data_IF_155394356146
#
_entry.id   IF_155394356146
#
_cell.length_a   1.000
_cell.length_b   1.000
_cell.length_c   1.000
_cell.angle_alpha   90.00
_cell.angle_beta   90.00
_cell.angle_gamma   90.00
#
_symmetry.space_group_name_H-M   'P 1'
#
loop_
_entity.id
_entity.type
_entity.pdbx_description
1 polymer ?
#
# COMPACT_ATOMS: atom_id res chain seq x y z
N UNK A 1 26.69 14.36 -9.10
CA UNK A 1 25.42 13.92 -8.44
C UNK A 1 25.14 12.72 -8.93
N UNK A 2 25.21 11.78 -10.38
CA UNK A 2 24.38 10.66 -10.36
C UNK A 2 24.93 9.36 -9.61
N UNK A 3 26.34 9.14 -9.29
CA UNK A 3 27.17 8.04 -8.27
C UNK A 3 26.34 8.69 -7.30
N UNK A 4 26.40 9.99 -6.47
CA UNK A 4 26.00 10.27 -5.35
C UNK A 4 24.52 9.96 -4.90
N UNK A 5 23.24 9.69 -5.70
CA UNK A 5 21.99 9.55 -5.92
C UNK A 5 22.10 8.02 -5.73
N UNK A 6 23.19 7.30 -6.68
CA UNK A 6 23.28 5.52 -6.69
C UNK A 6 23.71 5.14 -5.28
N UNK A 7 24.93 5.95 -4.49
CA UNK A 7 25.22 5.30 -3.14
C UNK A 7 24.47 6.06 -2.32
N UNK A 8 23.15 6.85 -1.78
CA UNK A 8 22.26 7.45 -1.21
C UNK A 8 21.15 5.84 -1.58
N UNK A 9 20.89 5.92 -2.96
CA UNK A 9 19.65 4.55 -2.87
C UNK A 9 20.41 3.40 -2.41
N UNK A 10 21.56 3.05 -2.87
CA UNK A 10 22.12 1.98 -2.32
C UNK A 10 22.05 1.79 -0.58
N UNK A 11 22.29 2.86 -0.23
CA UNK A 11 22.60 3.24 1.41
C UNK A 11 21.04 2.51 2.21
N UNK A 12 19.82 3.20 1.54
CA UNK A 12 18.90 3.40 1.64
C UNK A 12 18.02 2.02 1.54
N UNK A 13 18.32 1.64 0.58
CA UNK A 13 18.02 0.25 0.25
C UNK A 13 18.67 -0.77 1.36
N UNK A 14 19.92 -0.91 1.55
CA UNK A 14 20.28 -1.73 2.73
C UNK A 14 20.02 -1.19 4.07
N UNK A 15 19.55 -0.27 4.25
CA UNK A 15 19.02 -0.08 5.70
C UNK A 15 17.59 -0.67 5.83
N UNK A 16 16.61 -0.77 4.69
CA UNK A 16 15.72 -1.20 4.67
C UNK A 16 15.49 -2.66 4.91
N UNK A 17 16.89 -3.37 4.47
CA UNK A 17 17.08 -4.98 3.95
C UNK A 17 16.92 -4.88 5.56
N UNK A 18 17.98 -4.43 6.37
CA UNK A 18 18.63 -4.96 7.91
C UNK A 18 17.25 -4.40 8.99
N UNK A 19 16.58 -3.56 8.48
CA UNK A 19 15.03 -3.26 9.55
C UNK A 19 14.57 -4.53 9.12
N UNK A 20 14.20 -4.91 7.65
CA UNK A 20 13.58 -6.22 7.34
C UNK A 20 13.84 -7.84 8.51
N UNK A 21 15.67 -7.91 8.12
CA UNK A 21 15.77 -8.87 8.95
C UNK A 21 16.28 -8.82 10.64
N UNK A 22 16.56 -7.59 11.39
CA UNK A 22 16.13 -7.21 12.32
C UNK A 22 14.74 -7.43 13.08
N UNK A 23 13.16 -6.89 12.17
CA UNK A 23 12.33 -6.49 12.56
C UNK A 23 11.80 -8.30 12.20
N UNK A 24 12.30 -8.94 11.44
CA UNK A 24 12.08 -10.47 11.70
C UNK A 24 12.12 -11.44 13.01
N UNK A 25 13.44 -11.09 13.03
CA UNK A 25 14.51 -11.90 14.94
C UNK A 25 13.54 -11.26 15.77
N UNK A 26 13.13 -10.24 16.30
CA UNK A 26 12.15 -9.11 16.99
C UNK A 26 11.01 -9.81 17.43
N UNK A 27 10.34 -10.02 15.91
CA UNK A 27 8.73 -10.28 15.89
C UNK A 27 8.88 -11.80 16.41
N UNK A 28 9.57 -12.81 16.25
CA UNK A 28 9.68 -14.17 16.41
C UNK A 28 10.00 -14.18 18.07
N UNK A 29 10.77 -13.22 18.95
CA UNK A 29 11.10 -13.10 19.95
C UNK A 29 10.29 -12.34 21.17
N UNK A 30 9.12 -11.95 20.68
CA UNK A 30 8.42 -11.08 21.05
C UNK A 30 7.17 -12.05 21.25
N UNK A 31 6.84 -12.99 20.78
CA UNK A 31 5.60 -13.80 20.24
C UNK A 31 4.33 -12.91 19.16
N UNK A 32 5.09 -12.26 18.18
CA UNK A 32 4.18 -11.10 17.25
C UNK A 32 3.40 -12.28 16.58
N UNK A 33 4.90 -13.21 15.71
CA UNK A 33 4.12 -14.02 14.81
C UNK A 33 4.77 -15.61 14.88
N UNK A 34 4.11 -16.88 14.89
CA UNK A 34 4.33 -17.93 14.94
C UNK A 34 6.05 -18.38 13.77
N UNK A 35 6.75 -19.13 14.84
CA UNK A 35 7.99 -19.67 13.93
C UNK A 35 7.96 -20.39 12.65
N UNK A 36 6.65 -21.19 12.85
CA UNK A 36 6.20 -22.18 11.45
C UNK A 36 5.35 -21.17 10.46
N UNK A 37 5.90 -21.33 9.38
CA UNK A 37 4.64 -20.61 8.37
C UNK A 37 3.68 -21.03 8.04
N UNK A 38 3.38 -22.49 8.63
CA UNK A 38 1.43 -22.81 8.68
C UNK A 38 1.05 -22.77 10.02
N UNK A 39 1.36 -21.85 10.64
CA UNK A 39 1.12 -21.36 12.25
C UNK A 39 0.50 -19.97 12.01
N UNK A 40 0.79 -19.22 10.63
CA UNK A 40 0.42 -18.26 10.61
C UNK A 40 -1.26 -17.95 10.16
N UNK A 41 -1.64 -16.73 11.07
CA UNK A 41 -3.08 -16.11 10.56
C UNK A 41 -3.07 -15.05 10.17
N UNK A 42 -4.11 -14.59 9.36
CA UNK A 42 -4.16 -13.65 8.74
C UNK A 42 -4.41 -11.96 9.99
N UNK A 43 -4.47 -12.62 11.27
CA UNK A 43 -4.29 -11.92 11.98
C UNK A 43 -2.52 -11.33 12.29
N UNK A 44 -1.68 -12.84 12.27
CA UNK A 44 -0.18 -12.23 12.03
C UNK A 44 0.50 -11.71 11.38
N UNK A 45 -0.31 -12.01 9.80
CA UNK A 45 0.20 -11.35 8.58
C UNK A 45 0.09 -9.93 8.48
N UNK A 46 -1.53 -9.12 9.31
CA UNK A 46 -1.48 -8.02 9.45
C UNK A 46 -0.53 -7.39 10.27
N UNK A 47 -0.64 -8.26 11.22
CA UNK A 47 -0.01 -7.44 12.49
C UNK A 47 1.59 -7.14 12.24
N UNK A 48 2.32 -8.21 11.45
CA UNK A 48 3.72 -8.27 11.27
C UNK A 48 3.65 -7.15 10.00
N UNK A 49 2.86 -7.08 8.87
CA UNK A 49 3.17 -5.91 8.05
C UNK A 49 2.99 -4.68 8.23
N UNK A 50 2.25 -4.06 9.39
CA UNK A 50 1.45 -3.28 10.05
C UNK A 50 3.13 -2.55 11.12
N UNK A 51 3.46 -3.13 11.62
CA UNK A 51 4.87 -3.04 12.58
C UNK A 51 5.92 -2.98 11.64
N UNK A 52 6.23 -3.51 10.83
CA UNK A 52 7.16 -3.90 10.02
C UNK A 52 7.22 -2.22 9.49
N UNK A 53 5.93 -1.87 8.49
CA UNK A 53 6.39 -0.49 7.89
C UNK A 53 5.98 0.32 8.40
N UNK A 54 5.44 0.57 9.72
CA UNK A 54 6.27 1.76 10.85
C UNK A 54 7.67 1.88 11.61
N UNK A 55 8.27 0.47 12.19
CA UNK A 55 9.67 -0.04 12.07
C UNK A 55 10.65 0.59 10.75
N UNK A 56 10.27 0.30 9.61
CA UNK A 56 10.86 0.74 8.38
C UNK A 56 10.84 2.56 8.37
N UNK A 57 9.45 2.94 8.33
CA UNK A 57 9.28 4.20 8.09
C UNK A 57 9.98 5.44 9.19
N UNK A 58 10.04 4.62 10.27
CA UNK A 58 10.87 5.14 11.88
C UNK A 58 12.13 5.48 11.80
N UNK A 59 12.42 3.72 11.37
CA UNK A 59 14.03 3.94 11.31
C UNK A 59 14.50 4.21 9.90
N UNK A 60 14.47 3.70 8.70
CA UNK A 60 14.76 4.98 7.29
C UNK A 60 13.62 5.81 6.96
N UNK A 61 12.57 5.63 7.23
CA UNK A 61 11.67 7.11 6.29
C UNK A 61 12.56 8.60 7.58
N UNK A 62 12.41 8.83 8.34
CA UNK A 62 12.50 9.67 9.48
C UNK A 62 13.76 9.98 9.08
N UNK A 63 14.90 9.91 9.10
CA UNK A 63 16.49 9.74 8.56
C UNK A 63 16.32 10.10 7.24
N UNK A 64 15.98 9.36 6.38
CA UNK A 64 15.22 9.73 5.11
C UNK A 64 15.05 11.35 4.71
N UNK A 65 14.12 11.36 5.31
CA UNK A 65 13.25 13.26 4.94
C UNK A 65 14.20 14.02 5.68
N UNK A 66 14.99 13.73 6.68
CA UNK A 66 16.03 14.80 7.02
C UNK A 66 16.93 14.72 6.01
N UNK A 67 17.29 13.94 5.36
CA UNK A 67 19.00 14.22 4.68
C UNK A 67 18.02 14.93 3.59
N UNK A 68 16.97 14.87 2.94
CA UNK A 68 16.07 15.39 2.00
C UNK A 68 15.78 16.80 2.46
N UNK A 69 15.34 17.42 3.22
CA UNK A 69 15.55 18.59 4.11
C UNK A 69 16.80 19.18 3.92
N UNK A 70 17.59 18.52 4.71
CA UNK A 70 19.15 18.98 4.40
C UNK A 70 19.69 19.55 3.03
N UNK A 71 19.51 18.55 2.26
CA UNK A 71 19.90 18.66 0.42
C UNK A 71 18.67 19.76 0.13
N UNK A 72 17.85 19.95 0.04
CA UNK A 72 17.19 21.14 -0.12
C UNK A 72 17.48 22.40 0.41
N UNK A 73 17.79 22.49 1.30
CA UNK A 73 17.88 23.67 2.28
C UNK A 73 19.68 23.98 1.39
N UNK A 74 20.40 23.19 1.50
CA UNK A 74 21.54 23.44 0.46
C UNK A 74 21.64 23.82 -0.65
N UNK A 75 20.77 23.19 -1.60
CA UNK A 75 20.35 23.54 -2.85
C UNK A 75 19.58 25.11 -3.38
N UNK A 76 18.85 25.52 -2.43
CA UNK A 76 18.02 26.92 -1.80
C UNK A 76 19.73 28.13 -1.49
N UNK A 77 20.53 28.12 -1.04
CA UNK A 77 21.78 28.63 -1.05
C UNK A 77 22.70 28.90 -2.11
N UNK A 78 22.59 27.89 -3.39
CA UNK A 78 23.40 28.19 -4.57
C UNK A 78 23.17 29.45 -5.61
N UNK A 79 23.42 30.22 -5.79
CA UNK A 79 23.87 31.05 -6.87
C UNK A 79 23.01 31.12 -8.07
N UNK A 80 21.90 32.06 -9.01
CA UNK A 80 21.12 31.43 -9.54
C UNK A 80 21.67 31.27 -11.07
N UNK A 81 22.57 31.56 -11.07
CA UNK A 81 23.44 31.64 -12.36
C UNK A 81 23.53 29.53 -12.93
N UNK A 82 23.97 28.90 -11.84
CA UNK A 82 23.62 27.25 -11.89
C UNK A 82 22.76 26.91 -12.14
N UNK A 83 21.40 27.57 -10.78
CA UNK A 83 20.01 27.09 -10.84
C UNK A 83 19.56 26.61 -12.06
N UNK A 84 19.81 27.73 -13.04
CA UNK A 84 18.92 27.44 -14.48
C UNK A 84 19.48 26.16 -15.48
N UNK A 85 20.82 25.72 -15.42
CA UNK A 85 21.20 25.07 -16.14
C UNK A 85 20.41 23.51 -15.62
N UNK A 86 19.98 23.31 -14.39
CA UNK A 86 19.08 22.45 -13.31
C UNK A 86 17.52 22.63 -13.99
N UNK A 87 17.04 23.10 -14.48
CA UNK A 87 15.38 23.26 -14.50
C UNK A 87 15.28 21.90 -14.97
N UNK A 88 15.35 20.94 -14.39
CA UNK A 88 14.76 20.00 -14.92
C UNK A 88 13.28 19.48 -14.23
N UNK A 89 12.39 20.34 -15.37
CA UNK A 89 10.79 20.80 -14.81
C UNK A 89 10.15 20.00 -15.82
N UNK A 90 11.23 18.77 -15.40
CA UNK A 90 10.04 17.34 -16.55
C UNK A 90 8.97 17.34 -16.15
N UNK A 91 7.76 17.87 -17.08
CA UNK A 91 6.15 17.64 -16.79
C UNK A 91 6.20 15.99 -16.09
N UNK A 92 6.06 16.30 -14.89
CA UNK A 92 5.05 14.89 -14.47
C UNK A 92 4.33 14.63 -15.08
N UNK A 93 3.87 13.68 -15.81
CA UNK A 93 3.23 12.93 -16.27
C UNK A 93 2.67 11.98 -15.02
N UNK A 94 1.43 12.89 -14.26
CA UNK A 94 0.78 11.81 -13.10
C UNK A 94 0.06 10.83 -14.21
N UNK A 95 1.03 9.61 -14.48
CA UNK A 95 0.02 8.22 -15.17
C UNK A 95 -0.52 7.67 -13.63
N UNK A 96 -2.40 8.37 -13.74
CA UNK A 96 -2.95 8.27 -12.89
C UNK A 96 -3.31 6.20 -13.19
N UNK A 97 -2.37 5.82 -12.52
CA UNK A 97 -2.51 4.32 -12.74
C UNK A 97 -3.49 3.94 -11.41
N UNK A 98 -4.63 3.79 -12.17
CA UNK A 98 -5.94 3.69 -11.35
C UNK A 98 -6.29 2.23 -11.64
N UNK A 99 -5.01 1.63 -11.85
CA UNK A 99 -4.77 0.03 -11.86
C UNK A 99 -5.21 -0.45 -10.06
N UNK A 100 -4.57 0.10 -9.24
CA UNK A 100 -4.41 -0.51 -7.91
C UNK A 100 -5.59 -0.19 -7.08
N UNK A 101 -6.70 0.91 -6.86
CA UNK A 101 -7.91 0.95 -6.23
C UNK A 101 -8.92 -0.45 -5.99
N UNK A 102 -8.89 -1.04 -7.15
CA UNK A 102 -9.69 -2.30 -7.19
C UNK A 102 -8.81 -3.33 -6.40
N UNK A 103 -8.03 -3.57 -6.96
CA UNK A 103 -7.54 -4.99 -6.05
C UNK A 103 -7.15 -4.72 -4.53
N UNK A 104 -6.99 -3.22 -4.05
CA UNK A 104 -6.99 -2.98 -2.27
C UNK A 104 -8.15 -3.34 -2.14
N UNK A 105 -9.90 -2.47 -2.90
CA UNK A 105 -10.64 -2.50 -2.58
C UNK A 105 -11.01 -4.31 -1.93
N UNK A 106 -10.72 -4.99 -2.86
CA UNK A 106 -11.03 -6.63 -2.90
C UNK A 106 -10.35 -7.13 -1.64
N UNK A 107 -9.12 -6.60 -1.48
CA UNK A 107 -8.15 -7.21 -0.01
C UNK A 107 -9.07 -6.48 1.31
N UNK A 108 -9.20 -5.45 1.34
CA UNK A 108 -9.59 -4.98 2.06
C UNK A 108 -11.06 -5.54 2.40
N UNK A 109 -11.65 -5.47 1.63
CA UNK A 109 -13.12 -6.57 1.84
C UNK A 109 -12.96 -7.91 2.16
N UNK A 110 -12.08 -8.77 1.83
CA UNK A 110 -11.61 -10.23 2.13
C UNK A 110 -11.11 -10.43 3.82
N UNK A 111 -10.20 -8.60 4.61
CA UNK A 111 -10.01 -9.40 5.51
C UNK A 111 -11.15 -9.09 6.43
N UNK A 112 -12.12 -8.27 6.16
CA UNK A 112 -13.53 -8.07 6.94
C UNK A 112 -13.88 -8.96 6.90
N UNK A 113 -14.25 -9.78 5.57
CA UNK A 113 -15.34 -10.96 5.71
C UNK A 113 -13.91 -12.03 6.40
N UNK A 114 -13.03 -12.50 6.39
CA UNK A 114 -12.30 -13.10 7.38
C UNK A 114 -12.44 -12.76 8.90
N UNK A 115 -12.25 -11.47 9.44
CA UNK A 115 -12.57 -11.04 10.72
C UNK A 115 -13.73 -11.37 10.75
N UNK A 116 -15.17 -11.43 10.20
CA UNK A 116 -16.54 -11.47 10.71
C UNK A 116 -16.51 -12.42 10.64
N UNK A 117 -15.94 -14.02 9.82
CA UNK A 117 -16.33 -15.28 10.04
C UNK A 117 -15.23 -15.94 11.21
N UNK A 118 -14.95 -15.28 11.97
CA UNK A 118 -13.76 -15.38 13.11
C UNK A 118 -12.46 -16.52 12.85
N UNK A 119 -11.91 -16.17 11.49
CA UNK A 119 -11.21 -16.60 11.27
C UNK A 119 -9.94 -16.18 11.12
N UNK A 120 -10.04 -14.54 11.97
CA UNK A 120 -8.62 -13.73 11.53
C UNK A 120 -7.51 -14.31 12.74
N UNK A 121 -8.02 -14.97 13.79
CA UNK A 121 -6.60 -15.56 14.53
C UNK A 121 -6.01 -17.15 14.14
N UNK A 122 -6.91 -17.79 12.89
CA UNK A 122 -6.52 -18.88 12.43
C UNK A 122 -5.90 -19.47 11.73
N UNK A 123 -5.21 -20.58 12.14
CA UNK A 123 -3.63 -21.02 11.08
C UNK A 123 -4.29 -21.10 10.08
N UNK A 124 -3.31 -20.56 9.08
CA UNK A 124 -3.90 -20.83 7.53
C UNK A 124 -4.04 -21.80 6.85
N UNK A 125 -2.91 -22.68 7.73
CA UNK A 125 -3.11 -24.16 7.32
C UNK A 125 -4.66 -24.84 7.35
N UNK A 126 -5.05 -24.47 8.72
CA UNK A 126 -6.56 -24.96 8.72
C UNK A 126 -7.52 -24.83 7.99
N UNK A 127 -7.21 -24.02 6.79
CA UNK A 127 -8.08 -23.40 5.92
C UNK A 127 -8.27 -24.08 4.91
N UNK A 128 -9.59 -24.76 4.25
CA UNK A 128 -9.69 -25.00 2.30
C UNK A 128 -9.86 -24.29 1.70
N UNK A 129 -9.02 -24.46 0.25
CA UNK A 129 -9.22 -23.74 -0.76
C UNK A 129 -10.49 -23.35 -1.09
N UNK A 130 -11.93 -24.12 -1.07
CA UNK A 130 -13.43 -23.70 -0.94
C UNK A 130 -13.55 -22.39 0.24
N UNK A 131 -13.21 -22.42 0.73
CA UNK A 131 -13.20 -20.61 1.86
C UNK A 131 -12.59 -19.96 1.23
N UNK A 132 -11.47 -19.83 0.68
CA UNK A 132 -10.66 -18.53 -0.11
C UNK A 132 -11.39 -18.61 -1.06
N UNK A 133 -11.88 -19.69 -2.36
CA UNK A 133 -12.40 -19.05 -3.51
C UNK A 133 -13.96 -18.54 -3.31
N UNK A 134 -14.70 -18.70 -1.93
CA UNK A 134 -16.15 -18.52 -2.00
C UNK A 134 -15.90 -17.04 -1.05
N UNK A 135 -14.57 -17.03 -0.15
CA UNK A 135 -14.83 -15.49 0.77
C UNK A 135 -14.35 -14.50 -0.71
N UNK A 136 -13.52 -14.56 -1.67
CA UNK A 136 -12.76 -13.48 -2.94
C UNK A 136 -14.60 -13.14 -3.39
N UNK A 137 -14.82 -14.42 -4.06
CA UNK A 137 -16.50 -14.55 -4.54
C UNK A 137 -17.60 -13.84 -3.81
N UNK A 138 -17.59 -13.95 -2.59
CA UNK A 138 -18.20 -13.07 -1.54
C UNK A 138 -18.16 -11.66 -1.84
N UNK A 139 -16.80 -11.67 -1.87
CA UNK A 139 -16.50 -9.81 -1.57
C UNK A 139 -16.63 -8.88 -3.01
N UNK A 140 -16.30 -9.87 -3.75
CA UNK A 140 -16.54 -9.39 -5.28
C UNK A 140 -17.89 -9.13 -5.81
N UNK A 141 -19.00 -10.01 -5.15
CA UNK A 141 -20.67 -8.98 -5.31
C UNK A 141 -20.82 -8.34 -4.38
N UNK A 142 -20.32 -8.18 -3.30
CA UNK A 142 -20.40 -7.49 -2.08
C UNK A 142 -20.20 -5.79 -2.99
N UNK A 143 -19.35 -5.59 -3.21
CA UNK A 143 -18.60 -5.01 -4.25
C UNK A 143 -19.14 -3.93 -5.27
N UNK A 144 -19.81 -5.79 -6.46
CA UNK A 144 -20.51 -5.32 -7.28
C UNK A 144 -21.95 -4.39 -6.97
N UNK A 145 -22.13 -4.97 -5.46
CA UNK A 145 -23.70 -4.46 -5.08
C UNK A 145 -23.47 -3.43 -4.70
N UNK A 146 -22.31 -2.92 -4.16
CA UNK A 146 -22.19 -1.81 -3.28
C UNK A 146 -22.00 -0.36 -4.21
N UNK A 147 -20.94 -0.27 -5.66
CA UNK A 147 -20.72 0.12 -6.34
C UNK A 147 -21.62 -0.17 -7.60
N UNK A 148 -22.19 -0.99 -8.05
CA UNK A 148 -22.72 -1.38 -9.09
C UNK A 148 -24.39 -0.79 -8.86
N UNK A 149 -25.24 -0.57 -7.90
CA UNK A 149 -26.32 -0.11 -7.81
C UNK A 149 -26.41 1.38 -7.87
N UNK A 150 -25.59 1.92 -7.22
CA UNK A 150 -25.75 3.70 -7.37
C UNK A 150 -25.17 3.54 -8.60
N UNK A 151 -24.69 2.93 -9.43
CA UNK A 151 -23.97 3.42 -10.92
C UNK A 151 -25.51 3.20 -11.73
N UNK A 152 -25.62 2.26 -11.53
CA UNK A 152 -26.77 1.68 -12.65
C UNK A 152 -28.16 3.03 -12.15
N UNK A 153 -28.32 3.15 -10.94
CA UNK A 153 -29.17 4.13 -11.01
C UNK A 153 -28.76 5.53 -11.00
N UNK A 154 -27.27 5.89 -10.97
CA UNK A 154 -26.98 7.16 -11.63
C UNK A 154 -27.26 7.19 -13.43
N UNK A 155 -27.18 5.91 -13.90
CA UNK A 155 -26.97 5.81 -15.56
C UNK A 155 -28.52 6.08 -15.81
N UNK A 156 -29.53 5.87 -14.66
CA UNK A 156 -31.21 5.81 -15.11
C UNK A 156 -31.52 7.12 -14.87
N UNK A 157 -30.90 7.86 -14.24
CA UNK A 157 -31.43 9.10 -13.76
C UNK A 157 -30.98 9.89 -15.17
N UNK A 158 -29.63 10.29 -15.24
CA UNK A 158 -28.62 10.89 -16.31
C UNK A 158 -29.70 10.41 -17.66
N UNK A 159 -30.30 9.28 -18.14
CA UNK A 159 -30.60 8.51 -19.75
C UNK A 159 -32.34 9.87 -19.28
N UNK A 160 -32.99 9.68 -18.26
CA UNK A 160 -34.26 10.14 -18.20
C UNK A 160 -34.52 11.62 -17.96
N UNK A 161 -33.02 12.13 -17.67
CA UNK A 161 -32.76 13.39 -17.59
C UNK A 161 -32.39 14.07 -19.28
N UNK A 162 -31.49 13.42 -20.01
CA UNK A 162 -31.64 13.59 -21.22
C UNK A 162 -32.96 13.99 -22.07
N UNK A 163 -33.33 12.73 -21.90
CA UNK A 163 -34.93 12.80 -22.55
C UNK A 163 -36.03 14.00 -22.35
N UNK A 164 -35.33 14.49 -21.07
CA UNK A 164 -36.62 15.17 -20.80
C UNK A 164 -35.97 17.07 -21.35
N UNK A 165 -34.73 17.21 -21.32
CA UNK A 165 -34.27 18.36 -22.18
C UNK A 165 -33.65 18.62 -23.29
N UNK A 166 -34.05 17.42 -24.39
CA UNK A 166 -34.49 17.20 -25.40
C UNK A 166 -36.19 17.22 -26.52
N UNK A 167 -36.84 18.12 -25.34
CA UNK A 167 -38.16 18.05 -25.81
C UNK A 167 -38.31 19.53 -25.10
#
# INVERSE_FOLDING_TARGET
>A
MIVLFMVGAILVSAGAILVLLWFVGHAQSTGLVPTTLGLWSIGNMVAFLLNLLFWELLLIGIPLIIVAIVVWLWWRRLPLEERNEYTFRGKRSRSSSGGNAFSFLIFIGFLIKVYLDGNWDVAIATWSFDYLVYSVITVMVWIAIIFGIPLAIGIVWWLCHDMRSGA
#
